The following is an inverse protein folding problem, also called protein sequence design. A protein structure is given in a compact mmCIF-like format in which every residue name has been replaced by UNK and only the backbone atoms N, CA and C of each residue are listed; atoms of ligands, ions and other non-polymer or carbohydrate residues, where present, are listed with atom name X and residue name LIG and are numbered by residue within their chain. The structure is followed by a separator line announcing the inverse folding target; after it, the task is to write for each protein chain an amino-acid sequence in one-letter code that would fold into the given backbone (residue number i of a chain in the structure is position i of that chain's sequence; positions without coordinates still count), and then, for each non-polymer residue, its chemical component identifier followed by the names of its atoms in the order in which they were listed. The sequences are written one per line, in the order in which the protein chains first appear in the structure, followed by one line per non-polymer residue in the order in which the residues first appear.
data_IF_098021705863
#
_entry.id   IF_098021705863
#
_cell.length_a   1.000
_cell.length_b   1.000
_cell.length_c   1.000
_cell.angle_alpha   90.00
_cell.angle_beta   90.00
_cell.angle_gamma   90.00
#
_symmetry.space_group_name_H-M   'P 1'
#
loop_
_entity.id
_entity.type
_entity.pdbx_description
1 polymer ?
#
# COMPACT_ATOMS: atom_id res chain seq x y z
N UNK A 1 5.49 29.65 28.37
CA UNK A 1 6.45 28.99 27.91
C UNK A 1 7.28 29.44 26.93
N UNK A 2 9.18 29.58 27.56
CA UNK A 2 9.82 30.66 26.84
C UNK A 2 10.05 30.47 25.03
N UNK A 3 10.38 31.48 24.34
CA UNK A 3 10.44 30.91 22.92
C UNK A 3 11.39 29.81 22.06
N UNK A 4 12.14 29.64 22.84
CA UNK A 4 13.21 29.05 22.91
C UNK A 4 12.72 27.40 23.24
N UNK A 5 12.29 27.05 24.37
CA UNK A 5 11.49 25.93 25.06
C UNK A 5 10.40 25.81 23.98
N UNK A 6 9.67 26.42 23.75
CA UNK A 6 8.62 26.52 22.49
C UNK A 6 8.65 25.51 21.21
N UNK A 7 10.36 26.02 20.66
CA UNK A 7 10.83 26.13 19.35
C UNK A 7 11.23 24.67 19.69
N UNK A 8 11.61 24.07 21.24
CA UNK A 8 11.97 22.83 21.12
C UNK A 8 11.66 21.61 21.00
N UNK A 9 9.85 22.29 21.91
CA UNK A 9 8.68 21.29 21.84
C UNK A 9 8.44 21.13 19.87
N UNK A 10 8.17 22.05 19.58
CA UNK A 10 7.85 22.26 18.02
C UNK A 10 8.32 21.04 17.47
N UNK A 11 10.41 21.08 17.69
CA UNK A 11 10.98 19.97 16.89
C UNK A 11 10.98 18.90 17.03
N UNK A 12 10.57 18.73 18.47
CA UNK A 12 10.40 17.31 18.96
C UNK A 12 8.98 16.59 18.65
N UNK A 13 8.21 17.34 18.62
CA UNK A 13 6.77 17.14 18.14
C UNK A 13 6.76 16.64 16.51
N UNK A 14 7.81 17.38 15.56
CA UNK A 14 8.12 17.21 14.44
C UNK A 14 9.07 16.11 14.08
N UNK A 15 9.70 15.83 15.02
CA UNK A 15 10.86 14.55 15.01
C UNK A 15 9.95 13.54 15.47
N UNK A 16 8.84 13.49 16.15
CA UNK A 16 8.18 12.36 16.77
C UNK A 16 7.53 11.93 15.30
N UNK A 17 6.47 12.88 15.21
CA UNK A 17 5.28 12.55 14.35
C UNK A 17 5.90 12.96 12.72
N UNK A 18 7.13 13.31 12.29
CA UNK A 18 7.42 13.62 10.68
C UNK A 18 6.72 14.57 10.41
N UNK A 19 5.26 15.25 10.46
CA UNK A 19 4.30 16.03 9.79
C UNK A 19 3.52 16.36 11.21
N UNK A 20 3.78 17.90 11.47
CA UNK A 20 1.98 17.83 12.06
C UNK A 20 1.87 19.62 12.20
N UNK A 21 0.62 19.90 12.27
CA UNK A 21 -0.49 20.90 11.89
C UNK A 21 -0.02 22.25 12.80
N UNK A 22 -0.03 22.97 11.63
CA UNK A 22 0.17 24.42 13.21
C UNK A 22 -0.90 24.57 13.93
N UNK A 23 -1.82 23.98 13.76
CA UNK A 23 -3.10 23.88 14.93
C UNK A 23 -2.66 22.99 15.77
N UNK A 24 -2.23 21.94 15.56
CA UNK A 24 -2.11 21.10 16.61
C UNK A 24 -0.81 21.42 17.09
N UNK A 25 0.24 22.11 16.90
CA UNK A 25 1.58 22.76 17.15
C UNK A 25 0.96 23.60 18.67
N UNK A 26 0.10 24.41 17.80
CA UNK A 26 -0.84 25.63 18.38
C UNK A 26 -1.10 25.22 19.92
N UNK A 27 -2.24 23.87 19.55
CA UNK A 27 -2.87 23.29 21.09
C UNK A 27 -1.58 22.85 22.00
N UNK A 28 -0.99 22.49 21.43
CA UNK A 28 0.32 21.46 22.55
C UNK A 28 1.06 22.04 22.71
N UNK A 29 1.57 23.36 22.18
CA UNK A 29 2.52 24.29 23.11
C UNK A 29 1.94 25.82 23.30
N UNK A 30 0.53 25.55 23.93
CA UNK A 30 -0.45 26.71 24.52
C UNK A 30 0.00 27.89 23.88
N UNK A 31 0.00 28.20 22.48
CA UNK A 31 -0.39 29.71 22.00
C UNK A 31 -1.14 29.38 20.52
N UNK A 32 -0.90 30.59 19.64
CA UNK A 32 -1.70 30.93 18.56
C UNK A 32 -0.95 30.87 18.01
N UNK A 33 -1.83 30.17 16.58
CA UNK A 33 -1.11 29.53 15.64
C UNK A 33 -0.63 30.47 14.68
N UNK A 34 -0.51 31.94 15.00
CA UNK A 34 0.28 33.54 14.50
C UNK A 34 1.87 32.77 14.89
N UNK A 35 1.49 32.80 16.62
CA UNK A 35 2.88 32.50 16.94
C UNK A 35 3.43 31.48 16.61
N UNK A 36 2.95 30.12 16.11
CA UNK A 36 3.62 29.11 16.14
C UNK A 36 4.22 29.14 14.73
N UNK A 37 3.65 29.36 13.90
CA UNK A 37 3.80 29.77 12.56
C UNK A 37 4.96 30.78 12.41
N UNK A 38 5.42 31.92 13.24
CA UNK A 38 6.66 32.48 13.30
C UNK A 38 7.89 31.51 13.97
N UNK A 39 7.64 31.06 14.90
CA UNK A 39 8.30 30.06 15.74
C UNK A 39 8.86 28.49 14.34
N UNK A 40 7.97 28.26 13.63
CA UNK A 40 8.30 27.26 12.53
C UNK A 40 9.21 27.97 11.35
N UNK A 41 8.50 29.33 10.94
CA UNK A 41 9.66 30.20 10.17
C UNK A 41 11.45 30.18 10.39
N UNK A 42 11.21 30.66 12.09
CA UNK A 42 12.50 30.79 12.85
C UNK A 42 13.21 28.97 12.22
N UNK A 43 12.76 28.09 13.16
CA UNK A 43 13.52 26.70 12.53
C UNK A 43 13.73 26.37 11.31
N UNK A 44 13.12 26.67 10.37
CA UNK A 44 12.69 26.92 8.82
C UNK A 44 14.47 27.47 8.54
N UNK A 45 14.34 28.72 8.95
CA UNK A 45 15.45 29.69 8.43
C UNK A 45 16.90 28.94 9.29
N UNK A 46 16.69 27.90 10.29
CA UNK A 46 18.17 27.58 11.15
C UNK A 46 18.14 26.14 10.38
N UNK A 47 17.50 25.72 9.34
CA UNK A 47 17.59 24.51 8.49
C UNK A 47 17.03 22.96 9.43
N UNK A 48 16.36 23.38 10.57
CA UNK A 48 15.85 22.37 11.25
C UNK A 48 14.53 21.49 10.73
N UNK A 49 13.87 22.81 10.04
CA UNK A 49 12.08 21.90 9.91
C UNK A 49 12.18 22.54 8.54
N UNK A 50 11.00 21.96 7.75
CA UNK A 50 10.91 22.38 6.51
C UNK A 50 9.03 23.00 6.80
N UNK A 51 8.80 24.18 6.36
CA UNK A 51 7.15 24.64 6.42
C UNK A 51 6.44 23.94 4.70
N UNK A 52 4.93 23.12 5.37
CA UNK A 52 4.21 22.83 4.25
C UNK A 52 3.18 23.72 4.22
N UNK A 53 2.43 23.83 3.38
CA UNK A 53 0.97 24.10 3.97
C UNK A 53 0.02 23.72 5.13
N UNK A 54 0.03 24.79 5.88
CA UNK A 54 -0.54 24.51 6.78
C UNK A 54 -0.36 23.95 8.58
N UNK A 55 1.36 23.18 8.17
CA UNK A 55 2.49 22.43 9.25
C UNK A 55 3.88 22.84 8.69
N UNK A 56 4.35 21.90 9.76
CA UNK A 56 5.78 22.25 9.61
C UNK A 56 6.58 19.90 9.94
N UNK A 57 7.62 20.49 8.85
CA UNK A 57 8.12 18.49 8.68
C UNK A 57 9.85 18.38 8.95
N UNK A 58 10.11 17.79 8.81
CA UNK A 58 11.36 17.85 8.90
C UNK A 58 12.39 18.07 7.76
N UNK A 59 13.20 18.55 7.76
CA UNK A 59 14.23 18.85 6.69
C UNK A 59 14.34 17.80 5.62
N UNK A 60 14.04 17.74 3.93
CA UNK A 60 14.26 16.93 2.94
C UNK A 60 12.85 15.77 3.20
N UNK A 61 11.72 16.77 3.14
CA UNK A 61 10.70 15.77 3.82
C UNK A 61 9.28 15.11 2.64
N UNK A 62 9.94 14.75 1.37
CA UNK A 62 10.05 14.39 0.15
C UNK A 62 10.47 12.91 0.36
N UNK A 63 11.73 12.80 0.90
CA UNK A 63 12.88 11.55 1.11
C UNK A 63 12.05 10.32 2.17
N UNK A 64 12.19 11.04 3.66
CA UNK A 64 12.16 10.26 4.67
C UNK A 64 10.45 9.93 4.80
N UNK A 65 10.39 8.99 4.75
CA UNK A 65 9.78 7.82 4.98
C UNK A 65 9.49 8.27 6.86
N UNK A 66 8.22 8.11 7.36
CA UNK A 66 8.04 7.95 8.50
C UNK A 66 8.01 6.29 8.95
N UNK A 67 7.94 6.34 9.76
CA UNK A 67 8.35 4.98 9.86
C UNK A 67 6.97 4.49 10.37
N UNK A 68 7.08 2.66 10.82
CA UNK A 68 5.63 1.93 11.19
C UNK A 68 5.41 3.01 12.56
N UNK A 69 6.17 2.83 13.20
CA UNK A 69 5.64 3.01 15.12
C UNK A 69 4.81 4.24 14.96
N UNK A 70 5.54 5.16 14.47
CA UNK A 70 4.90 6.87 14.22
C UNK A 70 3.43 6.62 13.32
N UNK A 71 3.25 5.96 12.33
CA UNK A 71 1.95 6.27 11.25
C UNK A 71 1.03 5.50 12.24
N UNK A 72 1.63 4.31 13.01
CA UNK A 72 0.55 3.40 13.71
C UNK A 72 -0.40 4.03 14.65
N UNK A 73 0.36 5.31 15.30
CA UNK A 73 -0.22 5.93 16.24
C UNK A 73 -1.08 7.13 16.14
N UNK A 74 -0.89 7.51 14.75
CA UNK A 74 -1.85 8.35 13.84
C UNK A 74 -3.10 8.29 13.58
N UNK A 75 -4.08 9.03 13.60
CA UNK A 75 -5.35 8.29 12.99
C UNK A 75 -5.74 7.53 13.35
N UNK A 76 -6.03 6.60 14.49
CA UNK A 76 -6.05 5.35 14.83
C UNK A 76 -7.78 4.97 14.65
N UNK A 77 -8.76 6.24 15.31
CA UNK A 77 -9.48 5.72 15.14
C UNK A 77 -10.13 5.91 14.02
N UNK A 78 -9.80 6.51 12.73
CA UNK A 78 -9.88 7.26 11.79
C UNK A 78 -9.62 5.74 10.83
N UNK A 79 -8.54 5.30 10.91
CA UNK A 79 -8.11 4.14 10.19
C UNK A 79 -8.77 2.47 10.70
N UNK A 80 -9.39 2.92 11.73
CA UNK A 80 -9.91 1.41 12.26
C UNK A 80 -11.27 2.12 11.82
N UNK A 81 -12.42 2.68 10.91
CA UNK A 81 -13.32 2.81 10.73
C UNK A 81 -13.35 2.84 9.23
N UNK A 82 -12.04 3.05 8.44
CA UNK A 82 -11.71 2.84 7.39
C UNK A 82 -11.18 1.25 7.15
N UNK A 83 -11.01 0.41 8.06
CA UNK A 83 -10.76 -1.13 8.11
C UNK A 83 -12.28 -1.65 8.22
N UNK A 84 -13.21 -1.15 8.99
CA UNK A 84 -14.25 -1.87 9.37
C UNK A 84 -15.24 -1.49 8.21
N UNK A 85 -14.98 -0.69 6.87
CA UNK A 85 -16.03 -0.12 5.93
C UNK A 85 -15.72 -1.08 4.70
N UNK A 86 -14.38 -0.59 4.44
CA UNK A 86 -13.08 -1.75 3.23
C UNK A 86 -13.56 -3.13 3.74
N UNK A 87 -13.63 -3.69 4.71
CA UNK A 87 -13.93 -5.30 4.71
C UNK A 87 -15.00 -5.51 3.95
N UNK A 88 -16.08 -4.46 4.53
CA UNK A 88 -17.50 -4.94 4.22
C UNK A 88 -17.32 -5.06 2.13
N UNK A 89 -16.81 -4.60 1.83
CA UNK A 89 -16.53 -4.92 0.32
C UNK A 89 -15.82 -6.25 -0.35
N UNK A 90 -15.42 -7.16 0.34
CA UNK A 90 -14.84 -8.45 0.78
C UNK A 90 -15.68 -9.52 1.27
N UNK A 91 -15.82 -10.18 -0.16
CA UNK A 91 -16.94 -11.68 0.19
C UNK A 91 -16.66 -13.32 0.31
N UNK A 92 -16.91 -14.05 1.04
CA UNK A 92 -16.67 -15.56 1.54
C UNK A 92 -16.12 -16.08 0.01
N UNK A 93 -14.91 -16.81 0.26
CA UNK A 93 -14.21 -17.40 -0.99
C UNK A 93 -13.13 -16.58 -2.04
N UNK A 94 -13.08 -15.21 -1.63
CA UNK A 94 -12.45 -14.10 -2.44
C UNK A 94 -11.19 -14.28 -2.45
N UNK A 95 -10.18 -14.01 -3.63
CA UNK A 95 -8.63 -13.98 -3.32
C UNK A 95 -8.49 -12.39 -3.41
N UNK A 96 -7.88 -11.58 -2.52
CA UNK A 96 -7.67 -10.63 -2.54
C UNK A 96 -5.73 -9.96 -2.49
N UNK A 97 -6.00 -9.19 -2.49
CA UNK A 97 -4.28 -8.30 -2.02
C UNK A 97 -4.53 -7.63 -1.25
N UNK A 98 -3.62 -7.33 -0.38
CA UNK A 98 -3.92 -6.86 0.84
C UNK A 98 -1.80 -6.08 1.19
N UNK A 99 -1.64 -4.59 0.43
CA UNK A 99 -0.62 -4.37 0.32
C UNK A 99 -0.04 -3.67 2.34
N UNK A 100 1.08 -3.61 2.04
CA UNK A 100 2.14 -3.20 3.86
C UNK A 100 1.46 -1.55 4.31
N UNK A 101 1.04 -1.58 5.54
CA UNK A 101 0.26 -0.35 5.78
C UNK A 101 -0.10 -0.53 7.39
N UNK A 102 -0.24 0.79 7.50
CA UNK A 102 -1.21 0.75 8.62
C UNK A 102 -2.98 0.58 9.10
N UNK A 103 -3.20 1.22 7.61
CA UNK A 103 -4.36 0.74 7.17
C UNK A 103 -5.18 -0.55 6.98
N UNK A 104 -4.40 -0.99 6.00
CA UNK A 104 -4.46 -2.35 5.43
C UNK A 104 -4.25 -3.22 6.54
N UNK A 105 -3.10 -2.72 7.92
CA UNK A 105 -3.26 -4.12 8.67
C UNK A 105 -4.59 -4.06 9.83
N UNK A 106 -5.42 -2.66 9.70
CA UNK A 106 -5.84 -2.87 10.22
C UNK A 106 -7.21 -3.85 9.67
N UNK A 107 -7.48 -3.42 8.42
CA UNK A 107 -8.14 -4.30 7.12
C UNK A 107 -7.60 -5.53 8.01
N UNK A 108 -6.43 -5.94 7.64
CA UNK A 108 -6.50 -7.45 7.50
C UNK A 108 -6.74 -7.97 9.37
N UNK A 109 -7.13 -7.66 10.19
CA UNK A 109 -7.25 -7.64 11.68
C UNK A 109 -9.07 -7.88 11.50
N UNK A 110 -10.10 -7.31 10.22
CA UNK A 110 -11.20 -7.53 10.30
C UNK A 110 -11.18 -8.96 9.57
N UNK A 111 -10.52 -8.93 8.28
CA UNK A 111 -10.87 -9.76 7.02
C UNK A 111 -10.19 -11.38 7.76
N UNK A 112 -10.11 -11.49 9.17
CA UNK A 112 -9.91 -12.84 9.49
C UNK A 112 -11.12 -13.21 10.04
N UNK A 113 -12.01 -12.61 9.58
CA UNK A 113 -13.65 -12.91 10.27
C UNK A 113 -14.35 -13.38 9.40
N UNK A 114 -13.99 -13.36 7.73
CA UNK A 114 -14.13 -13.69 6.13
C UNK A 114 -13.66 -15.00 5.93
N UNK A 115 -14.76 -15.84 6.23
CA UNK A 115 -14.29 -17.80 5.69
C UNK A 115 -14.13 -17.72 4.26
N UNK A 116 -13.08 -18.59 3.94
CA UNK A 116 -12.31 -19.42 2.85
C UNK A 116 -11.50 -18.23 2.23
N UNK A 117 -11.13 -16.70 2.82
CA UNK A 117 -10.62 -16.29 1.79
C UNK A 117 -9.11 -16.20 1.85
N UNK A 118 -8.25 -16.19 0.41
CA UNK A 118 -7.35 -15.94 0.29
C UNK A 118 -6.25 -14.52 0.17
N UNK A 119 -5.67 -14.34 0.86
CA UNK A 119 -4.89 -12.66 0.98
C UNK A 119 -3.45 -12.88 0.60
N UNK A 120 -3.05 -12.24 -0.56
CA UNK A 120 -2.05 -12.24 -1.18
C UNK A 120 -1.32 -10.88 -0.31
N UNK A 121 -0.05 -10.65 0.44
CA UNK A 121 0.23 -9.43 0.61
C UNK A 121 1.89 -9.78 1.02
N UNK A 122 2.25 -8.36 0.59
CA UNK A 122 3.98 -8.09 0.67
C UNK A 122 4.08 -7.65 2.25
N UNK A 123 3.28 -7.60 3.16
CA UNK A 123 3.58 -7.31 4.60
C UNK A 123 3.30 -8.37 5.49
N UNK A 124 4.39 -8.03 6.35
CA UNK A 124 4.88 -9.44 7.64
C UNK A 124 3.81 -8.61 8.60
N UNK A 125 2.89 -7.78 8.80
CA UNK A 125 2.04 -7.04 9.74
C UNK A 125 0.11 -7.73 9.52
N UNK A 126 0.18 -7.81 8.30
CA UNK A 126 -0.50 -8.57 7.59
C UNK A 126 -0.68 -9.48 7.93
N UNK A 127 0.35 -10.37 7.47
CA UNK A 127 0.12 -11.60 7.45
C UNK A 127 0.12 -12.07 8.77
N UNK A 128 0.88 -11.35 9.80
CA UNK A 128 0.98 -11.61 11.45
C UNK A 128 -0.82 -11.36 11.89
N UNK A 129 -1.17 -10.74 11.62
CA UNK A 129 -2.54 -10.20 12.05
C UNK A 129 -3.75 -11.42 11.57
N UNK A 130 -3.69 -12.20 10.18
CA UNK A 130 -4.32 -13.08 9.75
C UNK A 130 -3.70 -14.93 10.11
N UNK A 131 -2.55 -14.51 11.08
CA UNK A 131 -1.77 -16.12 11.76
C UNK A 131 -2.72 -16.88 12.38
N UNK A 132 -3.59 -16.25 12.87
CA UNK A 132 -4.77 -17.54 13.64
C UNK A 132 -6.00 -17.53 13.16
N UNK A 133 -6.25 -16.88 11.78
CA UNK A 133 -7.91 -17.20 11.07
C UNK A 133 -8.04 -18.63 10.84
N UNK A 134 -8.38 -19.23 10.97
CA UNK A 134 -8.88 -20.76 10.90
C UNK A 134 -9.14 -20.87 9.42
N UNK A 135 -10.04 -19.79 8.67
CA UNK A 135 -10.03 -19.84 7.19
C UNK A 135 -9.93 -19.11 6.54
N UNK A 136 -8.51 -18.77 6.85
CA UNK A 136 -8.05 -17.50 5.97
C UNK A 136 -6.45 -18.45 5.22
N UNK A 137 -6.31 -18.68 4.05
CA UNK A 137 -5.15 -18.76 3.29
C UNK A 137 -4.56 -17.07 3.45
N UNK A 138 -2.68 -17.49 3.31
CA UNK A 138 -2.00 -16.14 3.24
C UNK A 138 -0.97 -16.79 2.43
N UNK A 139 -0.92 -15.93 1.74
CA UNK A 139 0.40 -15.82 0.64
C UNK A 139 1.23 -14.85 1.04
N UNK A 140 2.37 -15.20 1.55
CA UNK A 140 3.59 -13.96 1.16
C UNK A 140 4.18 -13.99 -0.27
N UNK A 141 4.63 -12.48 -0.61
CA UNK A 141 5.52 -12.56 -1.67
C UNK A 141 6.60 -12.81 -1.74
N UNK A 142 7.29 -13.35 -0.39
CA UNK A 142 8.74 -13.23 -0.17
C UNK A 142 9.23 -11.78 -0.35
N UNK A 143 10.53 -12.03 -0.51
CA UNK A 143 11.68 -10.85 -1.18
C UNK A 143 12.19 -10.40 0.19
N UNK A 144 13.22 -9.29 0.47
CA UNK A 144 13.85 -8.68 1.41
C UNK A 144 12.64 -7.59 2.58
N UNK A 145 12.38 -8.21 3.34
CA UNK A 145 11.84 -7.40 4.53
C UNK A 145 12.36 -5.95 4.76
N UNK A 146 11.84 -5.00 4.95
CA UNK A 146 12.11 -3.35 5.21
C UNK A 146 12.23 -3.49 6.86
N UNK A 147 12.61 -3.01 7.18
CA UNK A 147 12.50 -2.68 9.47
C UNK A 147 11.52 -1.35 9.47
N UNK A 148 11.71 -0.57 8.30
CA UNK A 148 11.05 0.95 8.44
C UNK A 148 9.32 0.60 8.54
N UNK A 149 8.91 -0.12 7.70
CA UNK A 149 7.41 -0.67 7.25
C UNK A 149 7.17 -1.88 7.54
N UNK A 150 7.81 -2.86 7.89
CA UNK A 150 7.95 -4.00 7.60
C UNK A 150 7.21 -4.63 6.54
N UNK A 151 7.76 -4.15 5.04
CA UNK A 151 7.19 -4.87 4.37
C UNK A 151 8.35 -5.10 3.36
N UNK A 152 7.99 -6.75 2.56
CA UNK A 152 8.98 -7.61 1.66
C UNK A 152 9.08 -6.81 0.18
N UNK A 153 10.03 -6.03 -0.34
CA UNK A 153 10.55 -5.58 -1.44
C UNK A 153 11.51 -6.36 -2.25
N UNK A 154 11.82 -5.69 -3.49
CA UNK A 154 12.42 -6.08 -4.14
C UNK A 154 11.91 -7.27 -5.45
N UNK A 155 12.83 -7.50 -6.55
CA UNK A 155 12.28 -8.73 -7.60
C UNK A 155 11.73 -9.24 -7.36
N UNK A 156 12.56 -10.47 -6.06
CA UNK A 156 11.56 -11.32 -5.39
C UNK A 156 9.96 -11.59 -5.14
N UNK A 157 9.95 -10.41 -4.81
CA UNK A 157 8.43 -10.37 -4.42
C UNK A 157 7.43 -9.44 -5.83
N UNK A 158 8.53 -8.57 -6.31
CA UNK A 158 7.70 -8.85 -7.90
C UNK A 158 7.40 -9.93 -8.84
N UNK A 159 8.74 -10.77 -8.54
CA UNK A 159 8.28 -12.01 -9.65
C UNK A 159 7.01 -12.58 -8.98
N UNK A 160 7.07 -12.59 -7.43
CA UNK A 160 5.90 -14.04 -6.97
C UNK A 160 4.21 -13.34 -7.81
N UNK A 161 4.62 -11.88 -7.92
CA UNK A 161 2.97 -11.68 -8.38
C UNK A 161 2.85 -11.49 -9.51
N UNK A 162 3.83 -12.40 -10.26
CA UNK A 162 3.44 -12.49 -12.20
C UNK A 162 2.83 -13.39 -12.66
N UNK A 163 1.21 -13.40 -13.34
CA UNK A 163 0.57 -14.01 -13.52
C UNK A 163 -0.58 -14.29 -12.40
N UNK A 164 -0.27 -13.56 -11.26
CA UNK A 164 -1.28 -13.48 -9.90
C UNK A 164 -2.54 -12.69 -10.61
N UNK A 165 -3.76 -13.41 -10.49
CA UNK A 165 -5.11 -12.04 -10.51
C UNK A 165 -6.04 -12.60 -9.55
N UNK A 166 -6.29 -11.60 -9.15
CA UNK A 166 -7.28 -11.24 -8.07
C UNK A 166 -8.41 -10.32 -8.17
N UNK A 167 -9.93 -10.44 -7.33
CA UNK A 167 -10.78 -9.47 -7.58
C UNK A 167 -10.62 -8.05 -7.30
N UNK A 168 -9.64 -8.04 -6.03
CA UNK A 168 -9.26 -6.71 -5.54
C UNK A 168 -7.92 -6.58 -4.88
N UNK A 169 -7.54 -5.39 -4.61
CA UNK A 169 -6.18 -4.86 -3.99
C UNK A 169 -6.53 -3.98 -3.55
N UNK A 170 -6.27 -3.75 -1.97
CA UNK A 170 -6.30 -2.78 -1.02
C UNK A 170 -5.06 -2.17 -0.83
N UNK A 171 -4.59 -0.89 -1.03
CA UNK A 171 -3.40 -0.46 -0.82
C UNK A 171 -3.33 0.90 0.45
N UNK A 172 -2.35 1.03 0.67
CA UNK A 172 -2.60 2.37 1.44
C UNK A 172 -1.09 3.15 1.07
N UNK A 173 -0.60 4.07 1.01
CA UNK A 173 0.28 5.08 0.34
C UNK A 173 1.30 6.43 1.93
N UNK A 174 1.71 7.22 1.80
CA UNK A 174 2.42 8.13 2.25
C UNK A 174 1.42 9.45 1.97
N UNK A 175 0.88 9.21 0.61
CA UNK A 175 -0.10 10.64 0.17
C UNK A 175 -0.68 10.69 -0.60
N UNK A 176 -1.99 10.96 -1.10
CA UNK A 176 -3.08 10.58 -2.28
C UNK A 176 -3.12 12.07 -2.53
N UNK A 177 -3.34 12.18 -4.06
CA UNK A 177 -3.64 13.30 -4.60
C UNK A 177 -4.65 13.14 -5.73
N UNK A 178 -5.49 14.10 -6.51
CA UNK A 178 -6.16 13.75 -7.68
C UNK A 178 -5.12 13.97 -9.00
N UNK A 179 -4.33 14.87 -8.90
CA UNK A 179 -2.69 14.82 -9.92
C UNK A 179 -2.23 13.63 -10.03
N UNK A 180 -2.07 13.03 -8.57
CA UNK A 180 -0.87 11.43 -9.29
C UNK A 180 -1.15 10.69 -8.58
N UNK A 181 -2.34 10.72 -7.75
CA UNK A 181 -2.84 9.16 -7.52
C UNK A 181 -2.43 9.12 -5.97
N UNK A 182 -2.44 7.98 -5.71
CA UNK A 182 -1.69 7.21 -4.30
C UNK A 182 -0.14 7.31 -4.25
N UNK A 183 1.26 8.04 -3.65
CA UNK A 183 2.41 8.00 -3.79
C UNK A 183 3.01 7.39 -2.50
N UNK A 184 4.38 6.94 -2.50
CA UNK A 184 5.42 6.35 -0.79
C UNK A 184 6.44 7.27 -1.52
N UNK A 185 7.15 7.28 -0.31
CA UNK A 185 9.07 8.01 -0.61
C UNK A 185 9.59 7.10 -0.82
N UNK A 186 9.16 5.35 -1.03
CA UNK A 186 10.83 4.69 -0.77
C UNK A 186 10.32 4.33 -2.42
N UNK A 187 11.43 4.06 -2.97
CA UNK A 187 11.44 3.30 -4.74
C UNK A 187 10.78 2.04 -4.81
N UNK A 188 11.29 1.09 -3.62
CA UNK A 188 11.37 -0.09 -3.68
C UNK A 188 9.88 -0.57 -3.41
N UNK A 189 9.22 0.05 -2.22
CA UNK A 189 7.87 -0.36 -1.67
C UNK A 189 6.95 -0.01 -3.16
N UNK A 190 7.24 1.71 -3.59
CA UNK A 190 6.72 1.58 -4.84
C UNK A 190 6.80 0.48 -5.87
N UNK A 191 7.49 0.01 -6.04
CA UNK A 191 7.87 -1.04 -6.97
C UNK A 191 6.83 -2.22 -7.25
N UNK A 192 6.80 -2.52 -5.69
CA UNK A 192 6.28 -3.97 -5.41
C UNK A 192 4.27 -3.48 -5.62
N UNK A 193 4.17 -2.34 -4.75
CA UNK A 193 2.91 -1.70 -5.03
C UNK A 193 2.12 -1.83 -6.38
N UNK A 194 2.94 -1.16 -7.06
CA UNK A 194 2.58 -1.22 -8.51
C UNK A 194 2.48 -3.06 -9.33
N UNK A 195 3.26 -3.66 -8.98
CA UNK A 195 2.85 -5.21 -9.05
C UNK A 195 1.76 -5.70 -8.40
N UNK A 196 1.69 -5.19 -7.51
CA UNK A 196 -0.05 -5.42 -6.62
C UNK A 196 -1.05 -5.68 -7.34
N UNK A 197 -1.09 -3.61 -7.84
CA UNK A 197 -2.19 -3.07 -8.44
C UNK A 197 -2.32 -3.77 -9.81
N UNK A 198 -1.30 -4.45 -10.44
CA UNK A 198 -1.39 -5.19 -12.06
C UNK A 198 -2.56 -6.45 -11.93
N UNK A 199 -2.12 -6.99 -10.50
CA UNK A 199 -2.63 -8.35 -10.21
C UNK A 199 -4.38 -7.82 -9.94
N UNK A 200 -4.37 -7.36 -9.71
CA UNK A 200 -6.16 -7.14 -9.46
C UNK A 200 -7.04 -6.01 -10.20
N UNK A 201 -8.35 -6.96 -10.59
CA UNK A 201 -9.13 -6.44 -11.24
C UNK A 201 -9.83 -4.80 -10.79
N UNK A 202 -9.80 -4.83 -9.20
CA UNK A 202 -10.07 -3.45 -9.05
C UNK A 202 -8.86 -3.02 -7.95
N UNK A 203 -8.74 -1.65 -7.82
CA UNK A 203 -7.72 -1.25 -6.60
C UNK A 203 -8.74 -0.32 -5.65
N UNK A 204 -9.02 -0.42 -4.47
CA UNK A 204 -9.46 0.12 -3.55
C UNK A 204 -8.27 0.79 -2.66
N UNK A 205 -7.96 1.80 -2.53
CA UNK A 205 -7.07 2.93 -2.21
C UNK A 205 -7.33 2.93 -0.30
N UNK A 206 -6.96 3.04 0.78
CA UNK A 206 -7.50 2.84 2.20
C UNK A 206 -6.81 4.42 2.48
N UNK A 207 -6.92 5.38 2.61
CA UNK A 207 -6.20 6.67 3.20
C UNK A 207 -6.84 7.52 4.33
N UNK A 208 -6.66 7.83 5.60
CA UNK A 208 -6.82 9.26 6.47
C UNK A 208 -6.91 10.35 5.67
N UNK A 209 -8.32 10.71 6.07
CA UNK A 209 -7.69 12.39 5.46
C UNK A 209 -6.28 13.02 5.44
N UNK A 210 -5.80 13.07 6.40
CA UNK A 210 -3.92 13.36 6.85
C UNK A 210 -3.61 12.80 5.65
N UNK A 211 -4.26 12.05 4.38
CA UNK A 211 -2.94 11.73 3.64
C UNK A 211 -3.49 12.45 2.17
N UNK A 212 -4.47 13.27 1.95
CA UNK A 212 -5.20 13.74 1.31
C UNK A 212 -4.43 14.90 0.56
N UNK A 213 -4.50 15.16 -0.29
CA UNK A 213 -3.33 16.60 -0.93
C UNK A 213 -2.11 16.40 -0.43
N UNK A 214 -1.69 15.32 0.32
CA UNK A 214 0.06 15.20 0.32
C UNK A 214 0.12 14.55 -0.90
N UNK A 215 1.72 14.80 -1.34
CA UNK A 215 2.45 13.73 -2.39
C UNK A 215 3.53 13.60 -1.67
N UNK A 216 4.77 12.60 -2.66
CA UNK A 216 5.73 11.98 -2.03
C UNK A 216 6.36 11.60 -3.37
N UNK A 217 7.58 11.40 -3.25
CA UNK A 217 8.56 11.11 -4.32
C UNK A 217 7.74 10.18 -5.81
N UNK A 218 7.37 8.82 -5.02
CA UNK A 218 7.33 7.38 -5.99
C UNK A 218 6.12 7.43 -6.04
N UNK A 219 5.06 7.94 -7.46
CA UNK A 219 4.24 7.22 -7.39
C UNK A 219 3.89 5.82 -7.94
N UNK A 220 2.66 5.18 -6.58
CA UNK A 220 2.04 4.11 -6.65
C UNK A 220 1.07 3.15 -7.65
N UNK A 221 -0.27 4.66 -7.20
CA UNK A 221 -1.47 4.16 -7.86
C UNK A 221 -1.45 5.27 -8.64
N UNK A 222 -1.76 5.62 -9.84
CA UNK A 222 -2.27 6.32 -10.69
C UNK A 222 -3.51 6.78 -10.58
N UNK A 223 -4.63 8.24 -10.56
CA UNK A 223 -5.41 8.14 -10.09
C UNK A 223 -6.46 7.32 -10.86
N UNK A 224 -6.39 7.53 -12.31
CA UNK A 224 -7.45 6.34 -13.39
C UNK A 224 -7.28 5.11 -13.20
N UNK A 225 -6.32 5.01 -12.22
CA UNK A 225 -6.39 3.52 -11.67
C UNK A 225 -7.32 2.79 -10.25
N UNK A 226 -7.15 3.81 -9.65
CA UNK A 226 -8.17 3.93 -8.46
C UNK A 226 -9.51 3.37 -9.01
N UNK A 227 -10.17 2.40 -8.35
CA UNK A 227 -11.51 2.25 -8.72
C UNK A 227 -12.80 2.96 -7.45
N UNK A 228 -11.57 2.76 -6.41
CA UNK A 228 -12.54 3.27 -4.73
C UNK A 228 -11.71 3.37 -4.10
N UNK A 229 -11.61 5.11 -3.30
CA UNK A 229 -10.84 5.48 -1.88
C UNK A 229 -12.24 5.03 -1.14
N UNK A 230 -11.40 4.64 -0.01
CA UNK A 230 -11.98 4.49 1.11
C UNK A 230 -11.38 5.63 2.46
N UNK A 231 -12.03 6.21 2.64
CA UNK A 231 -11.66 7.49 4.00
C UNK A 231 -12.46 8.15 4.94
N UNK A 232 -11.54 8.05 5.86
CA UNK A 232 -12.89 9.10 6.94
C UNK A 232 -13.46 10.38 6.72
N UNK A 233 -14.15 10.85 7.25
CA UNK A 233 -14.92 12.43 7.03
C UNK A 233 -13.61 13.08 7.40
N UNK A 234 -13.19 14.05 6.57
CA UNK A 234 -12.24 15.35 6.62
C UNK A 234 -13.03 16.68 7.73
N UNK A 235 -12.35 16.94 8.82
CA UNK A 235 -12.70 17.51 9.69
C UNK A 235 -12.69 18.82 8.56
N UNK A 236 -14.13 19.60 9.12
CA UNK A 236 -14.92 21.05 8.53
C UNK A 236 -13.13 21.77 8.60
N UNK A 237 -12.66 22.03 9.11
CA UNK A 237 -11.89 22.95 8.50
C UNK A 237 -10.57 22.56 7.33
N UNK A 238 -10.36 21.61 7.04
CA UNK A 238 -9.58 20.61 6.47
C UNK A 238 -10.07 21.01 4.92
N UNK A 239 -10.22 22.66 3.72
CA UNK A 239 -10.73 22.35 2.72
C UNK A 239 -9.53 22.22 1.83
N UNK A 240 -8.42 21.81 2.35
CA UNK A 240 -7.46 20.44 1.18
C UNK A 240 -8.36 19.42 0.76
N UNK A 241 -7.84 18.74 2.34
CA UNK A 241 -8.92 17.76 2.35
C UNK A 241 -10.09 17.08 1.19
N UNK A 242 -11.05 17.95 1.73
CA UNK A 242 -12.62 18.29 0.80
C UNK A 242 -12.00 18.58 -0.90
N UNK A 243 -11.16 19.51 -0.92
CA UNK A 243 -11.17 19.72 -2.09
C UNK A 243 -10.40 18.72 -3.01
N UNK A 244 -9.30 17.69 -2.25
CA UNK A 244 -8.80 16.71 -3.13
C UNK A 244 -10.24 15.59 -3.15
N UNK A 245 -10.81 15.30 -2.32
CA UNK A 245 -12.23 14.52 -2.15
C UNK A 245 -12.77 14.79 -3.51
N UNK A 246 -13.56 15.86 -3.84
CA UNK A 246 -14.26 16.16 -4.84
C UNK A 246 -13.32 16.46 -6.37
N UNK A 247 -12.06 16.23 -6.48
CA UNK A 247 -11.36 16.37 -7.38
C UNK A 247 -10.94 15.42 -7.95
N UNK A 248 -10.99 13.91 -7.00
CA UNK A 248 -10.94 12.64 -6.99
C UNK A 248 -11.86 11.88 -7.52
N UNK A 249 -13.11 12.33 -7.19
CA UNK A 249 -15.05 12.25 -7.47
C UNK A 249 -14.91 12.81 -9.09
N UNK A 250 -14.47 13.69 -9.19
CA UNK A 250 -14.93 14.11 -10.38
C UNK A 250 -13.85 13.43 -11.43
N UNK A 251 -12.53 12.65 -11.34
CA UNK A 251 -11.94 12.02 -12.40
C UNK A 251 -13.04 10.50 -11.71
N UNK A 252 -13.97 10.02 -11.59
CA UNK A 252 -14.57 9.45 -11.54
C UNK A 252 -14.40 8.24 -10.20
N UNK A 253 -13.07 8.11 -9.34
CA UNK A 253 -13.16 7.45 -8.30
C UNK A 253 -14.27 7.60 -7.30
N UNK A 254 -14.72 6.25 -7.24
CA UNK A 254 -15.82 6.00 -5.96
C UNK A 254 -15.13 6.38 -4.86
N UNK A 255 -16.29 7.01 -3.83
CA UNK A 255 -15.98 7.69 -3.02
C UNK A 255 -16.85 7.31 -1.68
N UNK A 256 -15.64 6.11 -0.71
CA UNK A 256 -16.98 5.97 0.46
C UNK A 256 -15.84 6.50 1.53
N UNK A 257 -16.81 7.26 2.40
CA UNK A 257 -16.41 7.94 3.81
C UNK A 257 -16.83 6.85 4.77
N UNK A 258 -16.28 6.97 5.78
CA UNK A 258 -16.25 6.17 6.73
C UNK A 258 -16.84 6.76 8.14
N UNK A 259 -18.50 6.87 8.29
CA UNK A 259 -18.65 8.04 9.26
C UNK A 259 -18.62 7.10 10.60
N UNK A 260 -18.83 7.99 11.96
CA UNK A 260 -18.71 7.96 13.00
C UNK A 260 -20.07 7.57 13.49
N UNK A 261 -20.91 6.95 12.74
CA UNK A 261 -22.46 6.57 13.12
C UNK A 261 -22.81 4.86 12.31
N UNK A 262 -23.75 4.40 12.69
CA UNK A 262 -24.34 3.13 12.03
C UNK A 262 -25.28 3.72 11.53
N UNK A 263 -25.54 3.53 9.73
CA UNK A 263 -26.19 3.45 8.99
C UNK A 263 -25.95 4.16 7.93
N UNK A 264 -25.75 4.12 6.98
CA UNK A 264 -25.25 4.40 5.66
C UNK A 264 -24.67 3.44 4.78
N UNK A 265 -25.71 1.88 4.80
CA UNK A 265 -24.93 0.94 3.62
C UNK A 265 -25.60 1.46 1.95
N UNK A 266 -24.95 2.33 1.25
CA UNK A 266 -25.16 2.19 0.28
C UNK A 266 -24.70 0.23 -0.29
N UNK A 267 -25.59 -0.41 -0.63
CA UNK A 267 -25.05 -1.23 -1.19
C UNK A 267 -24.46 -1.23 -2.63
N UNK A 268 -23.46 -2.75 -2.97
CA UNK A 268 -22.52 -2.35 -4.08
C UNK A 268 -23.45 -2.36 -5.14
N UNK A 269 -23.15 -1.09 -6.24
CA UNK A 269 -23.68 -1.39 -7.72
C UNK A 269 -23.33 -2.41 -8.40
N UNK A 270 -24.49 -2.66 -8.92
CA UNK A 270 -24.77 -3.55 -10.04
C UNK A 270 -23.44 -3.57 -10.90
N UNK A 271 -23.06 -4.66 -11.15
CA UNK A 271 -21.21 -4.89 -11.93
C UNK A 271 -21.82 -4.11 -13.84
N UNK A 272 -20.10 -3.62 -13.21
CA UNK A 272 -19.73 -3.47 -14.18
C UNK A 272 -19.15 -4.75 -15.26
N UNK A 273 -19.35 -5.19 -16.50
CA UNK A 273 -19.18 -6.21 -17.23
C UNK A 273 -17.49 -5.87 -17.15
N UNK A 274 -16.54 -7.22 -16.98
CA UNK A 274 -15.45 -7.10 -16.60
C UNK A 274 -14.62 -7.02 -17.96
N UNK A 275 -13.34 -5.56 -18.05
CA UNK A 275 -13.17 -5.55 -19.38
C UNK A 275 -12.42 -6.38 -20.82
N UNK A 276 -12.52 -7.09 -21.69
CA UNK A 276 -12.78 -7.47 -22.41
C UNK A 276 -11.32 -7.37 -22.90
N UNK A 277 -10.44 -7.97 -22.86
CA UNK A 277 -9.11 -7.81 -23.89
C UNK A 277 -8.03 -6.70 -23.76
N UNK A 278 -7.24 -6.43 -23.04
CA UNK A 278 -6.02 -5.74 -23.61
C UNK A 278 -4.93 -6.92 -23.79
N UNK A 279 -4.37 -6.99 -24.88
CA UNK A 279 -3.52 -7.63 -26.11
C UNK A 279 -2.07 -7.53 -24.97
N UNK A 280 -1.50 -8.80 -24.47
CA UNK A 280 -0.04 -8.76 -24.55
C UNK A 280 1.10 -7.93 -25.28
N UNK A 281 1.68 -7.26 -24.63
CA UNK A 281 2.53 -6.64 -25.62
C UNK A 281 3.53 -7.99 -25.70
N UNK A 282 3.73 -8.51 -27.02
CA UNK A 282 5.08 -9.69 -27.61
C UNK A 282 4.59 -10.36 -28.37
N UNK A 283 3.18 -10.58 -28.96
CA UNK A 283 3.17 -12.36 -29.68
C UNK A 283 3.01 -11.33 -31.20
N UNK A 284 4.16 -12.04 -31.92
CA UNK A 284 4.50 -11.42 -33.39
C UNK A 284 2.62 -12.69 -34.15
N UNK A 285 1.98 -12.28 -34.75
CA UNK A 285 1.73 -12.79 -35.31
C UNK A 285 2.48 -13.97 -36.97
N UNK A 286 2.32 -14.60 -36.62
CA UNK A 286 2.79 -15.47 -37.71
C UNK A 286 1.36 -15.81 -39.02
N UNK A 287 1.48 -15.92 -39.72
CA UNK A 287 0.68 -15.98 -40.93
C UNK A 287 0.47 -17.39 -41.54
N UNK A 288 -0.56 -18.38 -41.59
CA UNK A 288 -0.91 -20.07 -41.75
C UNK A 288 -0.51 -19.61 -43.49
N UNK A 289 0.73 -20.23 -43.99
CA UNK A 289 0.79 -21.06 -45.32
C UNK A 289 0.41 -22.49 -45.06
N UNK A 290 -0.43 -23.19 -46.12
CA UNK A 290 -1.70 -24.14 -45.78
C UNK A 290 -0.40 -25.25 -46.92
N UNK A 291 -0.94 -27.13 -46.17
CA UNK A 291 -0.59 -27.74 -47.06
C UNK A 291 0.71 -29.07 -46.85
N UNK A 292 -0.28 -30.04 -46.83
CA UNK A 292 0.23 -31.01 -46.91
C UNK A 292 0.61 -31.81 -46.04
N UNK A 293 -0.21 -33.02 -46.21
CA UNK A 293 -0.77 -34.44 -45.26
C UNK A 293 0.69 -35.23 -44.74
N UNK A 294 0.50 -35.76 -43.83
CA UNK A 294 1.22 -36.97 -43.65
C UNK A 294 1.22 -37.73 -42.70
N UNK A 295 0.75 -39.55 -42.21
CA UNK A 295 0.82 -39.93 -41.15
C UNK A 295 1.78 -40.05 -39.82
N UNK A 296 1.35 -41.27 -38.96
CA UNK A 296 1.88 -40.66 -37.79
C UNK A 296 2.96 -41.76 -37.45
N UNK A 297 4.37 -40.89 -36.69
CA UNK A 297 5.15 -41.78 -36.14
C UNK A 297 5.41 -41.88 -34.13
N UNK A 298 5.14 -43.03 -33.86
CA UNK A 298 5.34 -43.17 -32.66
C UNK A 298 7.07 -42.57 -32.42
N UNK A 299 7.22 -41.53 -31.32
CA UNK A 299 8.33 -41.84 -30.50
C UNK A 299 8.01 -42.21 -28.97
N UNK A 300 8.44 -43.35 -28.25
CA UNK A 300 8.48 -43.02 -26.84
C UNK A 300 9.85 -42.86 -26.46
N UNK A 301 10.00 -42.61 -25.45
CA UNK A 301 11.41 -42.73 -24.06
C UNK A 301 12.40 -41.03 -24.53
N UNK A 302 12.20 -40.43 -23.38
CA UNK A 302 13.48 -39.91 -23.23
C UNK A 302 13.15 -38.67 -22.00
N UNK A 303 12.52 -39.10 -20.96
CA UNK A 303 12.76 -37.92 -19.95
C UNK A 303 12.71 -38.88 -18.58
N UNK A 304 14.09 -39.68 -18.05
CA UNK A 304 14.32 -39.80 -16.73
C UNK A 304 16.09 -39.75 -17.28
N UNK A 305 16.81 -38.95 -16.69
CA UNK A 305 18.36 -39.01 -16.51
C UNK A 305 18.93 -37.46 -16.00
N UNK A 306 18.25 -36.45 -15.54
CA UNK A 306 18.63 -35.47 -14.80
C UNK A 306 18.67 -34.92 -13.47
N UNK A 307 17.92 -36.23 -12.68
CA UNK A 307 17.70 -35.81 -10.98
C UNK A 307 19.04 -36.65 -10.66
N UNK A 308 19.25 -37.76 -11.11
CA UNK A 308 20.31 -38.39 -10.13
C UNK A 308 21.68 -38.25 -10.46
N UNK A 309 22.21 -37.16 -11.60
CA UNK A 309 23.63 -36.91 -11.16
C UNK A 309 24.17 -35.76 -10.54
N UNK A 310 23.01 -35.21 -9.83
CA UNK A 310 22.69 -34.07 -9.50
C UNK A 310 22.89 -34.53 -7.85
N UNK A 311 22.72 -35.59 -7.35
CA UNK A 311 22.31 -35.80 -6.12
C UNK A 311 24.01 -36.57 -5.50
N UNK A 312 24.28 -37.11 -6.20
CA UNK A 312 25.77 -37.88 -6.53
C UNK A 312 26.66 -37.29 -6.23
N UNK A 313 26.82 -36.05 -6.71
CA UNK A 313 27.91 -35.04 -6.36
C UNK A 313 28.00 -34.01 -5.27
N UNK A 314 26.69 -33.84 -4.73
CA UNK A 314 26.33 -33.62 -3.12
C UNK A 314 26.91 -34.03 -2.27
N UNK A 315 26.61 -35.39 -2.08
CA UNK A 315 26.88 -36.35 -1.03
C UNK A 315 28.36 -36.39 -1.10
N UNK A 316 28.70 -36.59 -2.35
CA UNK A 316 30.76 -36.58 -2.54
C UNK A 316 31.45 -35.48 -1.50
N UNK A 317 31.16 -34.33 -2.10
CA UNK A 317 31.23 -33.03 -1.55
C UNK A 317 30.99 -33.23 0.06
N UNK A 318 30.08 -33.75 0.72
CA UNK A 318 30.01 -33.84 2.50
C UNK A 318 30.70 -34.80 3.08
N UNK A 319 30.92 -36.07 2.18
CA UNK A 319 32.35 -37.04 2.66
C UNK A 319 33.16 -36.53 2.64
N UNK A 320 33.80 -35.62 1.64
CA UNK A 320 35.23 -34.92 1.51
C UNK A 320 35.22 -33.86 2.77
N UNK A 321 34.72 -33.31 3.01
CA UNK A 321 34.36 -32.26 4.20
C UNK A 321 34.29 -32.84 5.62
N UNK A 322 33.86 -34.19 5.49
CA UNK A 322 34.03 -34.69 7.12
C UNK A 322 34.81 -35.35 7.30
N UNK A 323 36.24 -35.51 6.67
CA UNK A 323 37.89 -35.95 6.53
C UNK A 323 38.79 -34.95 6.95
N UNK A 324 38.48 -33.43 6.51
CA UNK A 324 39.28 -32.76 6.97
C UNK A 324 38.59 -32.38 8.58
#
# INVERSE_FOLDING_TARGET
VFAAERRQLILEMVRANGAVSLRELARVVQTSEVTVRRDVRALEAEGLLDRRHGGAVLPGGFTRESGFPQKSHLATAEKTAIADLAAGFVEEGEAVVVGAGTTTQELARRLARVPGLTVVTNSLLVAQALAHANRVEVVMTGGTLRGSNYALVGSGAEQSLQGLRVSRAFLSGSGLTAERGLSTSNMLSASVDRALVQAAAEVVVLADHTKLGTDTMFQTVPTDVITRLVTDEPPAHDDRAATELQALADQGVQISVAGSGPGASEGPPAGRQPRRDMPLPGQRRTHPHGGGGGAPGQIRGAAVTLGEQAGERERARVAEMRRR
#
